data_IF_398556161715
#
_entry.id   IF_398556161715
#
_cell.length_a   1.000
_cell.length_b   1.000
_cell.length_c   1.000
_cell.angle_alpha   90.00
_cell.angle_beta   90.00
_cell.angle_gamma   90.00
#
_symmetry.space_group_name_H-M   'P 1'
#
loop_
_entity.id
_entity.type
_entity.pdbx_description
1 polymer ?
#
# COMPACT_ATOMS: atom_id res chain seq x y z
N UNK A 1 12.37 -3.15 2.69
CA UNK A 1 13.85 -2.89 2.72
C UNK A 1 14.02 -2.73 4.01
N UNK A 2 15.40 -3.98 4.64
CA UNK A 2 16.00 -3.84 5.56
C UNK A 2 16.70 -2.02 5.94
N UNK A 3 16.46 -2.03 7.65
CA UNK A 3 17.31 -0.62 7.97
C UNK A 3 18.26 -0.54 7.50
N UNK A 4 19.11 0.81 7.73
CA UNK A 4 20.32 0.97 7.65
C UNK A 4 21.65 0.40 8.33
N UNK A 5 20.94 0.11 9.74
CA UNK A 5 21.59 -0.20 10.85
C UNK A 5 21.98 -1.86 10.61
N UNK A 6 20.47 -2.62 9.85
CA UNK A 6 20.79 -3.87 9.74
C UNK A 6 21.71 -4.45 8.25
N UNK A 7 21.54 -3.27 7.47
CA UNK A 7 22.82 -3.07 6.29
C UNK A 7 24.31 -3.33 7.02
N UNK A 8 24.26 -2.04 7.93
CA UNK A 8 25.80 -2.23 8.49
C UNK A 8 26.34 -3.16 9.12
N UNK A 9 25.11 -4.09 9.76
CA UNK A 9 25.53 -5.68 10.72
C UNK A 9 25.92 -6.38 9.87
N UNK A 10 25.42 -6.32 8.52
CA UNK A 10 25.38 -7.57 6.92
C UNK A 10 27.00 -7.34 6.79
N UNK A 11 27.14 -6.04 6.68
CA UNK A 11 28.44 -5.68 5.95
C UNK A 11 29.85 -6.04 6.94
N UNK A 12 29.46 -5.70 8.34
CA UNK A 12 30.28 -6.28 9.37
C UNK A 12 30.34 -7.91 9.17
N UNK A 13 29.15 -8.68 9.59
CA UNK A 13 29.47 -10.11 9.71
C UNK A 13 30.12 -10.61 8.53
N UNK A 14 30.05 -9.82 7.02
CA UNK A 14 30.61 -10.26 6.27
C UNK A 14 32.19 -10.10 6.60
N UNK A 15 32.24 -8.94 6.67
CA UNK A 15 34.16 -8.47 6.74
C UNK A 15 34.56 -9.50 7.78
N UNK A 16 34.15 -10.32 9.09
CA UNK A 16 34.42 -11.34 10.13
C UNK A 16 34.05 -12.67 9.55
N UNK A 17 34.07 -12.73 7.83
CA UNK A 17 34.01 -14.35 7.74
C UNK A 17 32.70 -14.95 7.99
N UNK A 18 31.90 -14.28 8.46
CA UNK A 18 30.35 -15.01 8.71
C UNK A 18 29.62 -15.72 7.44
N UNK A 19 29.26 -17.21 7.46
CA UNK A 19 28.63 -16.94 6.58
C UNK A 19 26.58 -16.44 6.43
N UNK A 20 26.10 -16.32 5.54
CA UNK A 20 25.08 -16.01 5.17
C UNK A 20 24.04 -16.22 5.99
N UNK A 21 23.86 -17.34 5.81
CA UNK A 21 22.74 -18.62 7.38
C UNK A 21 22.90 -18.04 8.26
N UNK A 22 24.48 -18.44 8.98
CA UNK A 22 24.69 -17.53 10.41
C UNK A 22 24.02 -16.01 10.39
N UNK A 23 24.38 -15.24 9.27
CA UNK A 23 24.10 -13.80 9.59
C UNK A 23 22.10 -13.99 9.88
N UNK A 24 21.82 -14.33 8.96
CA UNK A 24 20.16 -14.50 9.08
C UNK A 24 19.70 -14.53 10.38
N UNK A 25 20.22 -15.79 10.57
CA UNK A 25 19.63 -16.12 12.01
C UNK A 25 20.42 -15.00 13.33
N UNK A 26 21.10 -14.80 13.44
CA UNK A 26 21.90 -13.56 14.03
C UNK A 26 20.76 -12.39 14.22
N UNK A 27 20.26 -12.18 12.97
CA UNK A 27 20.22 -10.69 13.11
C UNK A 27 18.29 -10.87 13.01
N UNK A 28 17.59 -11.98 13.03
CA UNK A 28 16.52 -12.32 12.84
C UNK A 28 15.90 -11.98 11.38
N UNK A 29 16.55 -11.91 10.26
CA UNK A 29 16.10 -11.59 9.05
C UNK A 29 16.12 -12.77 8.10
N UNK A 30 15.73 -12.70 7.04
CA UNK A 30 15.11 -13.74 6.15
C UNK A 30 16.57 -13.76 5.22
N UNK A 31 16.73 -15.29 4.84
CA UNK A 31 18.13 -15.54 3.79
C UNK A 31 18.18 -14.93 3.01
N UNK A 32 16.96 -14.34 2.39
CA UNK A 32 16.95 -13.97 0.74
C UNK A 32 17.13 -12.65 1.22
N UNK A 33 16.87 -11.68 2.23
CA UNK A 33 17.13 -10.25 2.33
C UNK A 33 18.84 -10.52 2.51
N UNK A 34 19.60 -10.81 3.32
CA UNK A 34 20.91 -10.95 4.03
C UNK A 34 21.31 -11.13 2.37
N UNK A 35 20.98 -12.43 1.54
CA UNK A 35 21.93 -12.57 0.28
C UNK A 35 21.47 -11.20 -0.77
N UNK A 36 20.38 -10.84 -0.75
CA UNK A 36 20.65 -9.87 -1.47
C UNK A 36 21.21 -8.17 -0.97
N UNK A 37 21.64 -8.43 0.07
CA UNK A 37 22.23 -6.73 0.35
C UNK A 37 23.74 -7.50 0.77
N UNK A 38 24.05 -8.93 0.84
CA UNK A 38 25.30 -9.19 1.01
C UNK A 38 26.61 -8.33 -0.11
N UNK A 39 26.30 -8.21 -0.90
CA UNK A 39 27.19 -7.73 -2.63
C UNK A 39 27.11 -6.44 -2.94
N UNK A 40 25.52 -6.05 -2.18
CA UNK A 40 25.26 -4.20 -2.77
C UNK A 40 26.34 -3.63 -1.61
N UNK A 41 26.78 -2.73 -2.68
CA UNK A 41 27.38 -1.44 -2.04
C UNK A 41 26.47 -0.48 -1.26
N UNK A 42 27.56 0.36 -0.30
CA UNK A 42 27.11 1.48 -0.13
C UNK A 42 26.25 2.50 -0.54
N UNK A 43 26.74 2.90 -1.97
CA UNK A 43 25.61 3.89 -2.60
C UNK A 43 25.07 3.36 -3.63
N UNK A 44 24.88 1.88 -3.60
CA UNK A 44 23.72 1.47 -4.19
C UNK A 44 22.24 1.03 -3.38
N UNK A 45 23.13 1.00 -2.31
CA UNK A 45 21.38 0.57 -0.94
C UNK A 45 21.22 1.85 -0.34
N UNK A 46 21.73 2.95 -0.70
CA UNK A 46 21.70 4.30 -0.44
C UNK A 46 20.23 5.25 -1.91
N UNK A 47 21.08 4.52 -2.74
CA UNK A 47 20.86 4.85 -3.90
C UNK A 47 18.69 3.91 -3.83
N UNK A 48 18.85 2.62 -3.60
CA UNK A 48 17.59 1.85 -3.36
C UNK A 48 16.62 2.32 -2.29
N UNK A 49 17.40 2.94 -1.50
CA UNK A 49 16.46 3.62 0.03
C UNK A 49 16.04 4.55 -0.62
N UNK A 50 16.26 5.29 -1.43
CA UNK A 50 16.11 6.70 -2.18
C UNK A 50 14.70 6.35 -2.60
N UNK A 51 14.86 5.76 -3.69
CA UNK A 51 13.78 5.32 -4.47
C UNK A 51 12.77 4.72 -3.90
N UNK A 52 12.97 3.77 -2.68
CA UNK A 52 11.73 2.94 -2.11
C UNK A 52 11.04 4.42 -0.94
N UNK A 53 11.57 5.23 -0.48
CA UNK A 53 11.28 5.88 0.39
C UNK A 53 10.45 7.33 -0.52
N UNK A 54 10.77 7.48 -1.98
CA UNK A 54 9.48 8.11 -2.24
C UNK A 54 8.68 7.40 -3.83
N UNK A 55 8.92 6.19 -3.46
CA UNK A 55 7.61 5.31 -4.19
C UNK A 55 6.62 5.78 -4.01
N UNK A 56 5.87 6.26 -2.94
CA UNK A 56 4.78 6.22 -2.80
C UNK A 56 4.33 7.73 -2.58
N UNK A 57 5.40 8.43 -2.59
CA UNK A 57 4.87 9.73 -2.56
C UNK A 57 4.91 10.73 -3.80
N UNK A 58 5.38 9.89 -4.51
CA UNK A 58 5.35 10.24 -6.26
C UNK A 58 3.54 10.44 -6.29
N UNK A 59 3.01 9.43 -5.55
CA UNK A 59 1.45 9.93 -6.01
C UNK A 59 0.67 10.50 -4.62
N UNK A 60 1.66 10.92 -3.97
CA UNK A 60 1.16 11.55 -2.91
C UNK A 60 0.39 13.21 -3.14
N UNK A 61 0.18 13.50 -4.47
CA UNK A 61 -0.84 14.69 -4.84
C UNK A 61 -2.20 13.94 -4.99
N UNK A 62 -2.16 13.05 -5.59
CA UNK A 62 -3.31 12.41 -6.57
C UNK A 62 -4.13 12.04 -4.74
N UNK A 63 -3.61 11.06 -3.81
CA UNK A 63 -4.53 10.89 -2.91
C UNK A 63 -4.69 12.18 -1.87
N UNK A 64 -4.24 13.36 -1.59
CA UNK A 64 -4.40 14.43 -1.15
C UNK A 64 -5.22 14.90 -2.21
N UNK A 65 -5.54 14.65 -3.46
CA UNK A 65 -6.93 15.41 -4.13
C UNK A 65 -8.11 14.89 -4.07
N UNK A 66 -7.98 13.24 -3.38
CA UNK A 66 -8.98 12.34 -3.62
C UNK A 66 -9.42 12.71 -2.05
N UNK A 67 -8.60 12.98 -0.72
CA UNK A 67 -8.67 13.04 0.65
C UNK A 67 -9.69 14.34 0.76
N UNK A 68 -8.83 15.61 -0.01
CA UNK A 68 -9.86 16.91 -0.25
C UNK A 68 -11.01 16.80 -0.38
N UNK A 69 -11.59 16.28 -1.68
CA UNK A 69 -13.13 15.75 -2.23
C UNK A 69 -13.73 14.80 -0.93
N UNK A 70 -13.01 13.74 0.12
CA UNK A 70 -13.30 13.51 0.83
C UNK A 70 -13.03 12.79 1.99
N UNK A 71 -12.50 13.68 3.35
CA UNK A 71 -11.68 13.41 4.19
C UNK A 71 -11.72 11.80 4.88
N UNK A 72 -12.84 11.38 4.72
CA UNK A 72 -13.70 10.05 5.61
C UNK A 72 -13.54 9.14 4.59
N UNK A 73 -12.72 9.30 3.00
CA UNK A 73 -12.61 8.20 2.15
C UNK A 73 -12.22 6.72 2.74
N UNK A 74 -12.80 5.42 2.78
CA UNK A 74 -11.62 4.58 3.42
C UNK A 74 -10.41 3.85 2.22
N UNK A 75 -9.51 3.60 2.95
CA UNK A 75 -8.31 3.73 2.64
C UNK A 75 -8.51 2.65 1.26
N UNK A 76 -9.07 1.63 1.22
CA UNK A 76 -9.21 0.41 0.57
C UNK A 76 -10.17 1.23 -0.91
N UNK A 77 -10.60 2.03 -0.83
CA UNK A 77 -11.27 3.19 -1.97
C UNK A 77 -10.15 3.76 -2.51
N UNK A 78 -9.34 4.45 -2.00
CA UNK A 78 -7.81 5.17 -2.78
C UNK A 78 -7.11 4.49 -2.77
N UNK A 79 -6.83 2.78 -2.61
CA UNK A 79 -6.19 1.84 -2.89
C UNK A 79 -6.84 1.41 -4.36
N UNK A 80 -8.12 1.48 -4.71
CA UNK A 80 -8.43 0.24 -5.83
C UNK A 80 -8.49 2.19 -6.84
N UNK A 81 -8.88 3.28 -6.67
CA UNK A 81 -8.58 4.40 -7.31
C UNK A 81 -7.33 4.61 -7.62
N UNK A 82 -6.16 4.08 -6.92
CA UNK A 82 -4.56 4.63 -7.23
C UNK A 82 -4.48 3.41 -7.88
N UNK A 83 -4.82 2.51 -7.93
CA UNK A 83 -4.15 1.26 -8.73
C UNK A 83 -4.74 1.01 -10.40
N UNK A 84 -6.52 1.49 -10.60
CA UNK A 84 -6.85 1.83 -11.59
C UNK A 84 -6.22 3.16 -12.26
N UNK A 85 -6.20 3.97 -11.74
CA UNK A 85 -5.45 5.39 -12.14
C UNK A 85 -3.77 5.06 -12.65
N UNK A 86 -3.06 4.32 -12.34
CA UNK A 86 -1.82 3.87 -12.52
C UNK A 86 -1.71 2.28 -12.31
N UNK A 87 -1.90 1.54 -13.37
CA UNK A 87 -1.91 -0.16 -13.57
C UNK A 87 -0.52 -0.40 -13.23
N UNK A 88 0.59 0.24 -13.16
CA UNK A 88 2.00 -0.14 -13.41
C UNK A 88 2.31 0.10 -12.22
N UNK A 89 1.65 0.67 -10.95
CA UNK A 89 2.00 0.93 -9.64
C UNK A 89 1.89 -0.54 -9.47
N UNK A 90 2.99 -0.97 -9.02
CA UNK A 90 3.73 -2.38 -7.97
C UNK A 90 3.56 -1.64 -6.60
N UNK A 91 3.02 -1.96 -5.88
CA UNK A 91 2.87 -1.62 -4.07
C UNK A 91 2.23 -2.68 -3.73
N UNK A 92 2.76 -2.94 -2.50
CA UNK A 92 2.09 -4.21 -1.78
C UNK A 92 0.87 -3.70 -0.77
N UNK A 93 -0.80 -4.04 -0.88
CA UNK A 93 -1.36 -3.40 0.23
C UNK A 93 -0.85 -2.73 1.56
N UNK A 94 0.03 -3.46 2.27
CA UNK A 94 0.53 -3.58 3.81
C UNK A 94 1.33 -1.69 3.39
N UNK A 95 2.16 -1.70 2.32
CA UNK A 95 3.13 -0.79 2.96
C UNK A 95 1.91 0.70 2.05
N UNK A 96 1.43 0.27 1.33
CA UNK A 96 -0.03 1.44 1.14
C UNK A 96 -0.76 1.99 2.33
N UNK A 97 -0.74 0.83 3.21
CA UNK A 97 -1.97 1.04 4.44
C UNK A 97 -0.72 1.70 5.46
N UNK A 98 0.30 1.22 5.56
CA UNK A 98 1.49 2.40 6.42
C UNK A 98 1.22 3.65 5.82
N UNK A 99 1.55 4.04 4.23
CA UNK A 99 1.50 5.16 4.25
C UNK A 99 0.66 6.37 4.20
N UNK A 100 -0.88 5.52 4.18
CA UNK A 100 -1.97 6.19 4.25
C UNK A 100 -1.88 6.17 5.76
N UNK A 101 -1.43 5.65 6.66
CA UNK A 101 -2.01 6.38 7.75
C UNK A 101 -0.94 7.23 8.39
N UNK A 102 0.42 7.09 7.95
CA UNK A 102 1.21 8.41 7.76
C UNK A 102 0.53 9.44 7.28
N UNK A 103 0.36 9.64 6.13
CA UNK A 103 -0.42 10.65 5.94
C UNK A 103 -1.46 11.10 5.84
N UNK A 104 -1.99 10.87 6.67
CA UNK A 104 -3.29 11.31 7.39
C UNK A 104 -3.30 12.09 8.76
N UNK A 105 -2.20 11.31 9.31
CA UNK A 105 -1.63 12.04 10.69
C UNK A 105 -0.99 13.44 10.63
N UNK A 106 -0.39 13.39 9.29
CA UNK A 106 0.29 14.18 9.50
C UNK A 106 -0.35 15.08 8.42
N UNK A 107 -1.66 15.52 7.91
CA UNK A 107 -2.28 16.56 7.30
C UNK A 107 -3.68 16.71 8.21
N UNK A 108 -3.78 15.92 9.23
CA UNK A 108 -5.17 15.89 10.43
C UNK A 108 -6.03 15.15 9.53
N UNK A 109 -6.08 14.66 8.44
CA UNK A 109 -7.22 13.71 7.60
C UNK A 109 -7.89 12.70 8.87
N UNK A 110 -9.46 12.42 9.05
CA UNK A 110 -9.77 11.72 9.55
C UNK A 110 -9.45 10.29 8.98
N UNK A 111 -9.35 9.15 9.72
CA UNK A 111 -10.33 8.13 9.31
C UNK A 111 -11.32 7.23 8.78
N UNK A 112 -11.79 6.51 8.16
CA UNK A 112 -13.55 6.29 7.63
C UNK A 112 -14.06 5.70 9.31
N UNK A 113 -14.43 7.09 9.95
CA UNK A 113 -15.13 5.88 11.10
C UNK A 113 -16.36 5.05 10.89
N UNK A 114 -16.41 4.03 11.95
CA UNK A 114 -17.63 3.03 11.63
C UNK A 114 -18.85 3.68 11.09
N UNK A 115 -19.57 3.06 10.61
CA UNK A 115 -20.60 3.52 9.91
C UNK A 115 -21.77 3.96 11.19
N UNK A 116 -22.27 5.15 11.14
CA UNK A 116 -23.26 5.22 12.60
C UNK A 116 -24.72 4.89 12.02
N UNK A 117 -25.02 3.77 12.52
CA UNK A 117 -26.37 3.04 12.48
C UNK A 117 -27.39 3.70 13.48
N UNK A 118 -28.30 4.14 13.50
CA UNK A 118 -29.42 4.13 14.05
C UNK A 118 -30.75 4.08 13.81
N UNK A 119 -31.69 3.77 14.60
CA UNK A 119 -32.93 3.28 14.09
C UNK A 119 -33.74 4.39 13.36
N UNK A 120 -34.18 4.74 12.08
CA UNK A 120 -34.38 5.78 11.15
C UNK A 120 -35.94 5.57 11.26
N UNK A 121 -36.72 6.79 11.20
CA UNK A 121 -38.25 6.58 10.73
C UNK A 121 -38.93 6.68 9.48
N UNK A 122 -40.01 6.19 9.28
CA UNK A 122 -40.73 5.74 8.03
C UNK A 122 -40.44 7.03 6.93
N UNK A 123 -39.73 6.94 6.22
CA UNK A 123 -39.87 8.23 5.25
C UNK A 123 -41.53 8.26 4.01
N UNK A 124 -42.16 9.08 3.53
CA UNK A 124 -43.08 9.11 2.86
C UNK A 124 -43.12 8.58 1.36
N UNK A 125 -43.23 8.04 0.78
CA UNK A 125 -43.48 7.47 -0.23
C UNK A 125 -43.04 8.35 -1.55
N UNK A 126 -41.79 7.97 -2.06
CA UNK A 126 -41.09 8.80 -3.26
C UNK A 126 -39.77 9.66 -2.57
N UNK A 127 -40.10 10.07 -1.53
CA UNK A 127 -38.69 10.44 -0.87
C UNK A 127 -37.67 10.13 -0.87
N UNK A 128 -37.62 8.48 -0.87
CA UNK A 128 -36.51 8.02 -0.94
C UNK A 128 -36.87 6.27 -2.34
N UNK A 129 -35.63 6.42 -2.97
CA UNK A 129 -35.63 4.98 -3.68
C UNK A 129 -34.13 4.71 -3.84
N UNK A 130 -34.95 2.95 -3.89
CA UNK A 130 -33.49 2.44 -4.06
C UNK A 130 -32.53 2.24 -5.39
N UNK A 131 -31.52 2.81 -5.12
CA UNK A 131 -30.85 2.54 -6.70
C UNK A 131 -30.11 0.37 -6.39
N UNK A 132 -30.69 -0.22 -7.99
CA UNK A 132 -30.49 -1.38 -7.72
C UNK A 132 -29.33 -1.55 -9.11
N UNK A 133 -28.04 -1.88 -8.67
CA UNK A 133 -27.15 -2.39 -10.21
C UNK A 133 -27.69 -3.54 -10.58
N UNK A 134 -28.41 -3.68 -11.85
CA UNK A 134 -28.27 -4.60 -12.57
C UNK A 134 -27.14 -5.30 -13.31
N UNK A 135 -26.94 -6.22 -12.91
CA UNK A 135 -25.56 -7.38 -14.62
C UNK A 135 -26.78 -7.60 -15.37
N UNK A 136 -25.94 -7.34 -16.84
CA UNK A 136 -26.37 -8.05 -18.20
C UNK A 136 -24.98 -8.84 -18.61
N UNK A 137 -25.09 -10.39 -18.61
CA UNK A 137 -24.33 -10.97 -19.13
C UNK A 137 -24.44 -11.42 -20.63
N UNK A 138 -23.18 -10.89 -21.44
CA UNK A 138 -23.48 -10.86 -23.11
C UNK A 138 -22.74 -12.40 -23.52
N UNK A 139 -23.17 -12.63 -24.39
CA UNK A 139 -22.89 -13.26 -25.63
C UNK A 139 -22.16 -13.43 -26.10
N UNK A 140 -20.37 -13.81 -26.25
CA UNK A 140 -19.49 -13.82 -27.36
C UNK A 140 -20.24 -14.52 -28.99
N UNK A 141 -19.59 -14.03 -29.58
CA UNK A 141 -19.80 -14.84 -31.22
C UNK A 141 -20.21 -16.38 -31.35
N UNK A 142 -20.04 -16.92 -30.13
CA UNK A 142 -19.46 -18.62 -30.23
C UNK A 142 -20.71 -18.82 -28.80
N UNK A 143 -21.34 -17.96 -28.75
CA UNK A 143 -22.81 -18.07 -27.76
C UNK A 143 -22.22 -18.47 -26.13
N UNK A 144 -20.96 -18.12 -25.96
CA UNK A 144 -20.50 -18.15 -24.60
C UNK A 144 -20.66 -16.84 -23.93
N UNK A 145 -21.27 -17.17 -22.63
CA UNK A 145 -21.09 -16.05 -21.40
C UNK A 145 -19.51 -15.33 -20.82
N UNK A 146 -19.80 -14.05 -21.24
CA UNK A 146 -18.63 -13.32 -20.89
C UNK A 146 -19.10 -12.28 -19.67
#
# INVERSE_FOLDING_TARGET
MIGIEQYRKIQEYKALGLAQTKTAKALGITYSSVSKYWNMSKEDYVREAEKERYHMDNYRQYILEHLKICPQMRDTNIYLKLVEAFPDLQVKRATFYRYMKALREQHGYPHASKRKTSPREISPPGYEAQADFGQYKLKDMYGRIV
#
